data_IF_458045383974
#
_entry.id   IF_458045383974
#
_cell.length_a   1.000
_cell.length_b   1.000
_cell.length_c   1.000
_cell.angle_alpha   90.00
_cell.angle_beta   90.00
_cell.angle_gamma   90.00
#
_symmetry.space_group_name_H-M   'P 1'
#
loop_
_entity.id
_entity.type
_entity.pdbx_description
1 polymer ?
#
# COMPACT_ATOMS: atom_id res chain seq x y z
N UNK A 1 14.38 -21.08 -11.88
CA UNK A 1 13.30 -21.74 -12.54
C UNK A 1 13.31 -21.68 -13.74
N UNK A 2 12.61 -22.40 -14.67
CA UNK A 2 13.00 -23.10 -15.83
C UNK A 2 11.26 -23.68 -16.56
N UNK A 3 11.21 -23.18 -17.78
CA UNK A 3 9.50 -23.68 -18.63
C UNK A 3 9.67 -25.62 -18.20
N UNK A 4 8.62 -25.75 -17.46
CA UNK A 4 7.88 -27.00 -17.42
C UNK A 4 6.93 -27.45 -18.61
N UNK A 5 7.64 -28.60 -19.69
CA UNK A 5 6.63 -29.19 -20.33
C UNK A 5 6.40 -30.70 -20.33
N UNK A 6 5.13 -31.15 -20.66
CA UNK A 6 4.63 -31.91 -21.14
C UNK A 6 4.27 -32.52 -22.14
N UNK A 7 4.50 -33.81 -22.67
CA UNK A 7 3.29 -33.98 -23.89
C UNK A 7 3.00 -35.62 -23.42
N UNK A 8 1.81 -35.77 -23.78
CA UNK A 8 1.10 -37.32 -23.58
C UNK A 8 1.79 -37.90 -22.57
N UNK A 9 1.71 -37.07 -21.14
CA UNK A 9 2.20 -37.58 -19.63
C UNK A 9 0.70 -38.70 -19.42
N UNK A 10 0.65 -39.44 -18.78
CA UNK A 10 -0.48 -40.35 -18.25
C UNK A 10 0.06 -39.95 -16.36
N UNK A 11 -1.09 -39.80 -16.00
CA UNK A 11 -0.99 -38.86 -14.65
C UNK A 11 -2.10 -40.07 -13.77
N UNK A 12 -2.20 -40.58 -12.89
CA UNK A 12 -2.87 -41.59 -12.15
C UNK A 12 -4.10 -40.64 -11.70
N UNK A 13 -5.62 -40.58 -11.58
CA UNK A 13 -6.68 -39.87 -11.33
C UNK A 13 -5.94 -39.40 -9.71
N UNK A 14 -6.23 -39.88 -8.54
CA UNK A 14 -5.20 -39.95 -7.47
C UNK A 14 -4.53 -39.21 -7.10
N UNK A 15 -4.11 -38.54 -7.96
CA UNK A 15 -2.92 -37.79 -8.49
C UNK A 15 -3.66 -35.98 -8.71
N UNK A 16 -4.43 -36.26 -8.52
CA UNK A 16 -5.69 -34.95 -8.42
C UNK A 16 -5.56 -34.52 -6.90
N UNK A 17 -5.12 -32.96 -7.07
CA UNK A 17 -5.08 -32.27 -5.51
C UNK A 17 -6.10 -32.10 -5.23
N UNK A 18 -6.78 -32.71 -4.06
CA UNK A 18 -8.22 -32.49 -3.81
C UNK A 18 -9.33 -33.68 -3.55
N UNK A 19 -8.49 -34.15 -5.53
CA UNK A 19 -9.23 -35.87 -5.41
C UNK A 19 -10.01 -35.02 -6.73
N UNK A 20 -11.05 -36.14 -7.06
CA UNK A 20 -12.10 -36.35 -8.24
C UNK A 20 -12.63 -35.40 -8.25
N UNK A 21 -13.41 -35.08 -7.30
CA UNK A 21 -14.01 -33.72 -6.92
C UNK A 21 -13.88 -32.31 -7.04
N UNK A 22 -13.05 -32.46 -7.21
CA UNK A 22 -12.23 -30.92 -7.40
C UNK A 22 -11.66 -30.83 -8.92
N UNK A 23 -12.07 -31.65 -9.92
CA UNK A 23 -11.93 -31.36 -11.04
C UNK A 23 -12.79 -30.59 -11.52
N UNK A 24 -11.41 -29.37 -12.30
CA UNK A 24 -12.56 -28.26 -12.93
C UNK A 24 -12.45 -26.92 -11.70
N UNK A 25 -11.69 -27.08 -10.75
CA UNK A 25 -12.05 -26.56 -9.34
C UNK A 25 -10.35 -25.48 -9.16
N UNK A 26 -9.42 -25.75 -10.13
CA UNK A 26 -8.28 -25.85 -9.82
C UNK A 26 -7.65 -24.47 -9.71
N UNK A 27 -8.62 -23.39 -10.09
CA UNK A 27 -8.46 -22.04 -10.19
C UNK A 27 -9.20 -21.65 -9.14
N UNK A 28 -10.02 -21.76 -8.51
CA UNK A 28 -10.41 -21.44 -6.86
C UNK A 28 -9.28 -21.73 -6.30
N UNK A 29 -9.15 -23.03 -6.02
CA UNK A 29 -7.89 -23.38 -4.74
C UNK A 29 -6.60 -22.92 -5.26
N UNK A 30 -6.29 -22.59 -6.61
CA UNK A 30 -4.86 -21.60 -6.76
C UNK A 30 -5.04 -20.46 -6.44
N UNK A 31 -6.37 -19.77 -6.03
CA UNK A 31 -6.25 -18.48 -5.83
C UNK A 31 -6.38 -18.05 -4.24
N UNK A 32 -7.02 -19.07 -3.77
CA UNK A 32 -6.98 -19.31 -2.17
C UNK A 32 -5.67 -19.41 -1.31
N UNK A 33 -4.65 -20.40 -2.06
CA UNK A 33 -3.53 -20.40 -1.71
C UNK A 33 -2.29 -19.32 -1.85
N UNK A 34 -2.89 -18.68 -3.08
CA UNK A 34 -1.80 -17.31 -2.94
C UNK A 34 -2.15 -16.29 -2.36
N UNK A 35 -3.36 -16.66 -1.83
CA UNK A 35 -3.90 -15.38 -1.07
C UNK A 35 -3.18 -15.49 0.34
N UNK A 36 -2.77 -16.29 0.45
CA UNK A 36 -2.12 -16.59 2.14
C UNK A 36 -0.49 -16.55 2.21
N UNK A 37 -0.13 -16.89 0.71
CA UNK A 37 1.46 -16.94 0.61
C UNK A 37 1.44 -15.07 0.23
N UNK A 38 0.49 -14.50 0.07
CA UNK A 38 0.77 -13.03 -0.16
C UNK A 38 1.03 -12.33 1.21
N UNK A 39 0.52 -13.03 1.92
CA UNK A 39 0.43 -12.26 3.45
C UNK A 39 1.62 -12.16 4.31
N UNK A 40 2.05 -13.84 3.88
CA UNK A 40 3.02 -14.55 5.00
C UNK A 40 4.15 -14.00 4.06
N UNK A 41 4.85 -14.77 3.10
CA UNK A 41 6.00 -14.98 2.41
C UNK A 41 6.81 -14.13 2.17
N UNK A 42 6.16 -13.06 1.07
CA UNK A 42 6.93 -12.34 0.25
C UNK A 42 7.04 -10.64 1.53
N UNK A 43 5.94 -10.85 1.96
CA UNK A 43 6.26 -9.86 3.10
C UNK A 43 7.14 -10.23 4.05
N UNK A 44 7.79 -10.93 4.78
CA UNK A 44 8.57 -11.77 5.47
C UNK A 44 9.79 -12.00 4.41
N UNK A 45 10.04 -12.06 3.16
CA UNK A 45 11.39 -12.08 2.47
C UNK A 45 11.31 -10.21 2.11
N UNK A 46 10.57 -9.32 2.14
CA UNK A 46 10.60 -8.09 1.88
C UNK A 46 11.37 -7.57 3.22
N UNK A 47 10.98 -7.79 4.41
CA UNK A 47 11.13 -7.70 5.91
C UNK A 47 12.52 -7.94 6.31
N UNK A 48 13.22 -9.35 5.68
CA UNK A 48 14.15 -9.93 5.69
C UNK A 48 15.49 -8.91 5.06
N UNK A 49 15.12 -9.14 3.64
CA UNK A 49 15.70 -7.99 3.02
C UNK A 49 16.18 -6.79 3.04
N UNK A 50 15.14 -5.85 3.87
CA UNK A 50 15.32 -4.70 4.33
C UNK A 50 16.06 -4.22 5.34
N UNK A 51 15.47 -5.90 6.62
CA UNK A 51 16.50 -5.58 7.83
C UNK A 51 17.81 -5.69 7.48
N UNK A 52 18.40 -6.68 6.79
CA UNK A 52 19.49 -6.79 6.07
C UNK A 52 20.34 -5.45 5.76
N UNK A 53 19.86 -5.29 4.55
CA UNK A 53 20.11 -3.84 4.27
C UNK A 53 20.18 -2.80 4.91
N UNK A 54 19.69 -2.51 5.99
CA UNK A 54 19.40 -1.44 7.11
C UNK A 54 20.80 -1.25 7.56
N UNK A 55 20.99 -2.73 8.13
CA UNK A 55 21.85 -3.04 9.09
C UNK A 55 23.05 -2.96 8.32
N UNK A 56 23.71 -3.58 7.66
CA UNK A 56 24.81 -4.03 7.03
C UNK A 56 25.20 -2.30 6.18
N UNK A 57 24.23 -1.45 5.74
CA UNK A 57 24.71 -0.35 5.32
C UNK A 57 24.90 0.66 6.52
N UNK A 58 23.97 0.54 7.53
CA UNK A 58 24.44 1.59 8.39
C UNK A 58 25.91 1.60 8.96
N UNK A 59 26.41 -0.01 9.76
CA UNK A 59 27.39 -0.57 9.37
C UNK A 59 28.64 -0.03 8.63
N UNK A 60 28.27 -0.47 7.24
CA UNK A 60 29.36 -0.22 6.27
C UNK A 60 29.51 1.49 6.12
N UNK A 61 28.67 2.11 6.44
CA UNK A 61 28.74 3.65 6.18
C UNK A 61 29.28 4.17 7.59
N UNK A 62 29.70 3.58 8.42
CA UNK A 62 30.47 3.98 9.99
C UNK A 62 31.81 3.56 9.85
N UNK A 63 31.70 2.51 9.03
CA UNK A 63 33.51 1.88 9.00
C UNK A 63 34.35 2.56 7.92
N UNK A 64 33.61 2.78 6.73
CA UNK A 64 33.89 3.04 5.06
C UNK A 64 34.37 4.50 5.29
N UNK A 65 35.93 4.72 5.03
CA UNK A 65 36.24 6.37 5.06
C UNK A 65 36.38 6.79 3.77
N UNK A 66 35.73 7.78 3.49
CA UNK A 66 36.55 8.57 2.12
C UNK A 66 37.00 9.95 2.69
N UNK A 67 38.13 10.43 2.15
CA UNK A 67 38.18 11.84 2.62
C UNK A 67 38.69 12.29 3.94
N UNK A 68 38.83 11.21 4.26
CA UNK A 68 39.11 10.79 5.68
C UNK A 68 38.13 10.76 6.88
N UNK A 69 36.83 11.23 6.24
CA UNK A 69 35.67 11.09 6.98
C UNK A 69 35.10 9.90 7.06
N UNK A 70 33.88 8.69 7.67
CA UNK A 70 33.63 7.88 7.68
C UNK A 70 32.43 8.08 6.77
N UNK A 71 31.66 7.50 5.88
CA UNK A 71 30.98 8.02 4.70
C UNK A 71 29.35 8.70 4.70
N UNK A 72 29.16 7.59 6.63
CA UNK A 72 27.45 7.97 6.74
C UNK A 72 27.60 9.31 7.75
N UNK A 73 28.33 10.05 7.76
CA UNK A 73 28.81 11.72 7.89
C UNK A 73 28.20 12.63 6.64
N UNK A 74 28.12 12.05 5.61
CA UNK A 74 28.30 13.19 4.27
C UNK A 74 26.09 13.02 4.32
N UNK A 75 25.92 14.17 4.63
CA UNK A 75 24.68 14.70 4.40
C UNK A 75 23.79 13.51 3.02
N UNK A 76 24.35 13.67 1.88
CA UNK A 76 23.89 12.86 0.77
C UNK A 76 23.95 11.43 1.05
N UNK A 77 24.90 10.44 2.11
CA UNK A 77 24.46 9.69 2.70
C UNK A 77 23.62 9.91 3.89
N UNK A 78 23.43 10.44 4.39
CA UNK A 78 22.37 10.50 5.41
C UNK A 78 20.88 10.31 5.22
N UNK A 79 20.69 11.49 4.40
CA UNK A 79 19.68 11.34 3.13
C UNK A 79 19.28 10.15 2.86
N UNK A 80 19.99 8.82 2.09
CA UNK A 80 19.93 7.83 1.44
C UNK A 80 19.94 6.78 3.00
N UNK A 81 20.56 6.92 3.93
CA UNK A 81 20.40 6.00 4.73
C UNK A 81 18.74 6.40 5.97
N UNK A 82 18.45 7.65 5.78
CA UNK A 82 16.94 7.76 6.21
C UNK A 82 15.91 7.04 5.37
N UNK A 83 16.01 7.06 4.12
CA UNK A 83 15.04 6.50 3.34
C UNK A 83 15.24 4.88 3.34
N UNK A 84 16.12 4.17 3.57
CA UNK A 84 16.51 2.91 4.12
C UNK A 84 16.05 2.29 5.50
N UNK A 85 16.00 2.99 6.33
CA UNK A 85 15.43 2.83 7.58
C UNK A 85 14.00 3.33 7.84
N UNK A 86 13.77 4.28 7.06
CA UNK A 86 12.12 4.55 7.13
C UNK A 86 11.36 3.55 6.62
N UNK A 87 11.68 3.21 5.34
CA UNK A 87 11.28 1.96 4.67
C UNK A 87 11.35 1.02 5.08
N UNK A 88 12.63 0.80 5.94
CA UNK A 88 12.09 -1.06 6.32
C UNK A 88 11.17 -0.63 8.38
N UNK A 89 11.18 0.58 8.28
CA UNK A 89 9.90 0.20 9.33
C UNK A 89 8.86 -0.12 8.71
N UNK A 90 8.34 0.43 7.80
CA UNK A 90 7.16 0.73 6.82
C UNK A 90 6.81 -0.31 6.39
N UNK A 91 7.89 -1.36 6.10
CA UNK A 91 7.70 -3.30 5.44
C UNK A 91 7.41 -3.73 6.42
N UNK A 92 8.05 -3.71 7.98
CA UNK A 92 8.65 -4.74 9.59
C UNK A 92 6.70 -4.21 9.65
N UNK A 93 6.11 -2.96 9.94
CA UNK A 93 4.73 -2.51 10.54
C UNK A 93 3.89 -2.99 9.24
N UNK A 94 4.10 -2.87 8.01
CA UNK A 94 2.28 -3.58 7.14
C UNK A 94 2.70 -4.72 7.38
N UNK A 95 3.82 -6.40 7.73
CA UNK A 95 3.58 -7.12 7.67
C UNK A 95 3.52 -8.10 9.09
N UNK A 96 3.46 -7.01 10.50
CA UNK A 96 3.11 -7.15 11.79
C UNK A 96 1.55 -6.75 11.53
N UNK A 97 0.57 -6.11 10.84
CA UNK A 97 -0.43 -6.22 10.79
C UNK A 97 -1.29 -6.90 9.94
N UNK A 98 -0.38 -7.52 9.04
CA UNK A 98 -1.25 -8.50 8.42
C UNK A 98 -1.62 -9.70 8.93
N UNK A 99 -0.31 -10.17 9.46
CA UNK A 99 -0.34 -11.17 10.28
C UNK A 99 -0.45 -11.28 11.67
N UNK A 100 -1.10 -10.36 12.62
CA UNK A 100 -2.02 -10.56 13.34
C UNK A 100 -3.66 -10.65 13.34
N UNK A 101 -3.72 -9.75 11.64
CA UNK A 101 -5.06 -10.20 11.42
C UNK A 101 -5.28 -11.76 10.70
N UNK A 102 -4.26 -12.77 10.11
CA UNK A 102 -4.59 -13.56 10.01
C UNK A 102 -4.68 -14.75 11.24
N UNK A 103 -4.06 -14.49 12.36
CA UNK A 103 -3.79 -14.71 13.75
C UNK A 103 -4.88 -14.82 14.64
N UNK A 104 -5.87 -14.21 13.97
CA UNK A 104 -7.63 -13.87 14.68
C UNK A 104 -8.08 -14.70 13.63
N UNK A 105 -8.00 -15.34 13.12
CA UNK A 105 -8.64 -15.91 11.63
C UNK A 105 -9.43 -14.92 10.38
N UNK A 106 -8.60 -13.62 10.53
CA UNK A 106 -9.67 -13.13 9.53
C UNK A 106 -8.78 -13.27 7.82
N UNK A 107 -9.02 -13.30 6.97
CA UNK A 107 -8.78 -13.55 5.37
C UNK A 107 -8.75 -11.53 4.73
N UNK A 108 -7.58 -11.65 4.91
CA UNK A 108 -7.94 -10.27 4.49
C UNK A 108 -6.91 -9.90 2.91
N UNK A 109 -8.13 -10.79 2.13
CA UNK A 109 -7.83 -10.90 0.29
C UNK A 109 -7.12 -9.82 -0.21
N UNK A 110 -8.02 -8.40 0.17
CA UNK A 110 -7.37 -7.06 -0.70
C UNK A 110 -6.18 -6.69 0.16
N UNK A 111 -6.14 -6.88 1.48
CA UNK A 111 -4.95 -6.45 2.33
C UNK A 111 -3.77 -7.00 1.89
N UNK A 112 -3.82 -8.75 1.56
CA UNK A 112 -2.71 -9.27 1.18
C UNK A 112 -1.78 -8.69 -0.20
N UNK A 113 -3.23 -8.30 -0.89
CA UNK A 113 -2.61 -7.52 -2.08
C UNK A 113 -1.91 -5.88 -1.46
N UNK A 114 -2.18 -5.49 -1.09
CA UNK A 114 -1.59 -4.38 -0.71
C UNK A 114 -0.36 -4.37 -0.23
N UNK A 115 -0.07 -5.51 1.18
CA UNK A 115 0.94 -5.82 1.70
C UNK A 115 2.17 -5.65 0.80
N UNK A 116 1.90 -7.67 0.12
CA UNK A 116 2.83 -8.09 -0.80
C UNK A 116 3.32 -6.69 -2.25
N UNK A 117 2.04 -5.81 -2.65
CA UNK A 117 2.70 -5.01 -3.56
C UNK A 117 3.89 -3.75 -2.64
N UNK A 118 3.34 -3.66 -1.60
CA UNK A 118 4.49 -2.38 -1.12
C UNK A 118 5.43 -3.14 -0.58
N UNK A 119 5.52 -4.27 0.07
CA UNK A 119 6.57 -4.73 0.53
C UNK A 119 7.32 -5.22 -0.27
N UNK A 120 7.28 -5.27 -1.38
CA UNK A 120 8.27 -5.77 -2.59
C UNK A 120 8.61 -4.56 -3.33
N UNK A 121 7.97 -3.22 -3.65
CA UNK A 121 8.17 -2.35 -4.06
C UNK A 121 8.98 -1.07 -3.33
N UNK A 122 8.74 -1.66 -1.56
CA UNK A 122 10.01 -0.53 -1.33
C UNK A 122 10.96 -1.35 -0.69
N UNK A 123 10.94 -2.65 -0.57
CA UNK A 123 12.66 -3.41 -0.92
C UNK A 123 13.36 -3.41 -1.70
N UNK A 124 12.16 -3.09 -2.76
CA UNK A 124 13.43 -2.63 -3.88
C UNK A 124 14.07 -1.69 -4.30
N UNK A 125 13.72 -0.69 -3.48
CA UNK A 125 14.12 0.67 -3.76
C UNK A 125 15.76 0.96 -2.33
N UNK A 126 15.04 0.15 -1.21
CA UNK A 126 15.75 0.12 0.12
C UNK A 126 17.20 -1.01 -0.49
N UNK A 127 17.15 -1.81 -1.43
CA UNK A 127 18.41 -2.67 -1.68
C UNK A 127 18.95 -1.77 -2.79
N UNK A 128 18.15 -1.20 -3.86
CA UNK A 128 19.06 -0.49 -4.36
C UNK A 128 19.65 1.18 -4.02
N UNK A 129 18.89 1.98 -2.90
CA UNK A 129 19.80 2.55 -2.36
C UNK A 129 20.93 1.72 -1.31
N UNK A 130 20.93 0.81 -0.76
CA UNK A 130 22.13 -0.02 -0.07
C UNK A 130 22.91 -0.14 -1.15
N UNK A 131 22.85 -0.31 -2.40
CA UNK A 131 23.60 -1.04 -3.54
C UNK A 131 24.68 0.53 -4.06
N UNK A 132 23.70 1.33 -4.07
CA UNK A 132 24.38 2.98 -3.62
C UNK A 132 25.28 3.06 -2.71
N UNK A 133 25.27 3.18 -1.44
CA UNK A 133 25.89 3.48 -1.05
C UNK A 133 26.91 2.38 -0.92
N UNK A 134 26.71 1.29 -0.97
CA UNK A 134 28.13 0.21 -1.39
C UNK A 134 29.03 0.47 -2.11
N UNK A 135 28.41 0.88 -3.33
CA UNK A 135 29.07 1.31 -4.79
C UNK A 135 30.03 -0.05 -4.92
N UNK A 136 31.26 0.10 -5.34
CA UNK A 136 31.88 -1.08 -5.42
C UNK A 136 31.72 -2.32 -5.05
N UNK A 137 31.98 -2.25 -4.05
CA UNK A 137 31.59 -3.46 -3.01
C UNK A 137 30.07 -4.07 -3.20
N UNK A 138 29.36 -3.36 -3.04
CA UNK A 138 28.00 -3.72 -3.71
C UNK A 138 27.69 -4.74 -5.16
N UNK A 139 28.85 -4.31 -6.30
CA UNK A 139 28.94 -5.00 -7.86
C UNK A 139 29.98 -6.00 -7.43
N UNK A 140 31.04 -5.52 -6.87
CA UNK A 140 31.74 -7.06 -6.87
C UNK A 140 31.39 -8.36 -6.20
N UNK A 141 31.21 -9.09 -6.90
CA UNK A 141 30.59 -10.44 -6.25
C UNK A 141 31.60 -11.38 -5.76
N UNK A 142 31.55 -11.71 -4.69
CA UNK A 142 32.58 -12.25 -3.73
C UNK A 142 32.00 -12.78 -2.43
N UNK A 143 32.48 -13.35 -1.47
CA UNK A 143 31.77 -13.73 -0.24
C UNK A 143 31.55 -12.69 0.85
N UNK A 144 32.66 -11.41 0.57
CA UNK A 144 31.98 -10.08 1.54
C UNK A 144 30.76 -9.42 0.89
N UNK A 145 30.24 -9.95 -0.18
CA UNK A 145 28.50 -8.91 -1.01
C UNK A 145 27.91 -9.70 -0.12
N UNK A 146 27.64 -8.90 0.28
CA UNK A 146 25.93 -9.71 1.26
C UNK A 146 24.66 -9.43 0.36
N UNK A 147 24.86 -8.10 -0.68
CA UNK A 147 23.54 -7.57 -1.43
C UNK A 147 23.60 -7.87 -2.80
N UNK A 148 24.58 -7.89 -3.45
CA UNK A 148 24.94 -8.38 -4.99
C UNK A 148 23.88 -9.50 -5.00
N UNK A 149 23.75 -10.59 -4.44
CA UNK A 149 22.43 -11.91 -4.85
C UNK A 149 20.96 -11.38 -4.70
N UNK A 150 20.92 -11.01 -3.01
CA UNK A 150 19.84 -10.41 -3.25
C UNK A 150 19.27 -9.60 -3.93
N UNK A 151 19.90 -7.87 -4.58
CA UNK A 151 19.57 -7.36 -6.11
C UNK A 151 19.36 -8.34 -6.81
N UNK A 152 19.97 -9.33 -7.66
CA UNK A 152 19.57 -10.43 -8.39
C UNK A 152 18.38 -10.92 -8.07
N UNK A 153 17.77 -11.31 -6.97
CA UNK A 153 16.79 -11.93 -6.65
C UNK A 153 15.04 -10.70 -6.49
N UNK A 154 15.48 -10.12 -6.60
CA UNK A 154 14.20 -8.83 -6.25
C UNK A 154 12.71 -9.13 -7.61
N UNK A 155 13.38 -9.23 -8.47
CA UNK A 155 12.58 -9.06 -10.02
C UNK A 155 11.40 -10.70 -9.61
N UNK A 156 12.38 -11.80 -9.05
CA UNK A 156 11.31 -12.69 -8.72
C UNK A 156 9.91 -12.07 -7.80
N UNK A 157 10.67 -11.62 -6.27
CA UNK A 157 9.40 -11.05 -5.81
C UNK A 157 8.47 -10.13 -6.37
N UNK A 158 8.68 -9.58 -7.20
CA UNK A 158 7.86 -8.47 -7.81
C UNK A 158 7.04 -9.27 -8.70
N UNK A 159 7.27 -10.81 -9.37
CA UNK A 159 6.98 -10.75 -10.83
C UNK A 159 5.65 -12.15 -9.91
N UNK A 160 5.95 -13.16 -8.59
CA UNK A 160 5.18 -14.08 -8.42
C UNK A 160 4.21 -13.55 -7.50
N UNK A 161 3.27 -14.83 -7.35
CA UNK A 161 1.99 -14.33 -6.60
C UNK A 161 1.10 -13.08 -7.08
N UNK A 162 1.19 -12.55 -7.99
CA UNK A 162 0.76 -11.76 -9.14
C UNK A 162 1.28 -10.43 -9.30
N UNK A 163 2.05 -10.29 -10.57
CA UNK A 163 2.69 -8.97 -10.84
C UNK A 163 2.21 -7.44 -10.17
N UNK A 164 3.34 -7.19 -9.79
CA UNK A 164 2.95 -5.60 -8.83
C UNK A 164 2.02 -4.93 -9.35
N UNK A 165 2.48 -4.75 -10.98
CA UNK A 165 1.82 -4.26 -11.80
C UNK A 165 0.41 -4.45 -11.55
N UNK A 166 -0.09 -5.73 -11.92
CA UNK A 166 -1.57 -5.80 -11.91
C UNK A 166 -2.10 -6.53 -10.61
N UNK A 167 -1.51 -6.31 -9.59
CA UNK A 167 -1.75 -6.48 -8.40
C UNK A 167 -2.22 -4.87 -7.87
N UNK A 168 -1.31 -3.60 -8.65
CA UNK A 168 -1.62 -2.36 -8.01
C UNK A 168 -2.90 -1.76 -8.94
N UNK A 169 -3.38 -2.13 -10.04
CA UNK A 169 -3.99 -1.54 -10.84
C UNK A 169 -5.02 -2.68 -11.09
N UNK A 170 -5.47 -3.80 -10.86
CA UNK A 170 -6.90 -4.33 -10.79
C UNK A 170 -7.39 -5.12 -9.44
N UNK A 171 -6.60 -5.97 -8.66
CA UNK A 171 -6.74 -5.92 -7.49
C UNK A 171 -7.03 -5.48 -6.47
N UNK A 172 -6.36 -4.61 -6.00
CA UNK A 172 -6.24 -3.46 -4.70
C UNK A 172 -7.54 -2.80 -4.95
N UNK A 173 -7.75 -2.03 -5.85
CA UNK A 173 -8.68 -0.75 -5.99
C UNK A 173 -9.93 -1.41 -6.87
N UNK A 174 -9.55 -2.13 -8.15
CA UNK A 174 -10.48 -3.00 -9.21
C UNK A 174 -11.39 -3.65 -8.40
N UNK A 175 -10.88 -4.59 -7.56
CA UNK A 175 -11.55 -5.97 -6.86
C UNK A 175 -11.98 -5.23 -5.78
N UNK A 176 -11.29 -4.77 -4.79
CA UNK A 176 -11.39 -4.38 -3.79
C UNK A 176 -12.69 -2.86 -3.50
N UNK A 177 -12.63 -1.68 -4.41
CA UNK A 177 -13.55 -1.05 -4.25
C UNK A 177 -14.66 -1.40 -4.36
N UNK A 178 -15.43 -2.20 -5.26
CA UNK A 178 -16.96 -2.98 -5.10
C UNK A 178 -16.97 -4.38 -3.76
N UNK A 179 -16.26 -4.96 -2.95
CA UNK A 179 -16.10 -5.38 -2.12
C UNK A 179 -16.41 -4.44 -0.59
N UNK A 180 -15.67 -3.69 -0.40
CA UNK A 180 -14.90 -2.75 0.67
C UNK A 180 -16.02 -1.66 0.61
N UNK A 181 -16.55 -0.72 -0.30
CA UNK A 181 -17.00 -0.03 -0.36
C UNK A 181 -19.00 -0.11 0.30
N UNK A 182 -19.44 0.58 1.34
CA UNK A 182 -20.50 0.31 1.98
C UNK A 182 -21.78 0.21 1.86
N UNK A 183 -22.05 1.40 0.13
CA UNK A 183 -23.38 0.48 -0.52
C UNK A 183 -23.23 0.08 -1.69
N UNK A 184 -21.92 -0.30 -2.49
CA UNK A 184 -22.03 -0.41 -3.81
C UNK A 184 -22.87 -1.88 -3.89
N UNK A 185 -22.27 -2.73 -2.92
CA UNK A 185 -22.33 -4.65 -3.04
C UNK A 185 -23.99 -4.76 -3.06
N UNK A 186 -24.27 -3.85 -1.69
CA UNK A 186 -25.46 -3.62 -1.76
C UNK A 186 -26.74 -3.41 -2.41
N UNK A 187 -26.26 -2.30 -3.15
CA UNK A 187 -27.01 -1.68 -4.77
C UNK A 187 -27.29 -2.60 -5.84
N UNK A 188 -25.92 -3.60 -6.06
CA UNK A 188 -26.10 -4.49 -6.92
C UNK A 188 -26.92 -5.32 -6.16
N UNK A 189 -26.93 -6.30 -5.16
CA UNK A 189 -27.48 -7.11 -4.65
C UNK A 189 -28.71 -6.62 -4.94
N UNK A 190 -29.38 -5.54 -4.28
CA UNK A 190 -30.82 -5.28 -4.40
C UNK A 190 -31.72 -5.22 -6.14
N UNK A 191 -30.33 -4.71 -7.07
CA UNK A 191 -31.07 -4.69 -8.18
C UNK A 191 -31.38 -6.09 -9.13
N UNK A 192 -30.28 -7.09 -8.28
CA UNK A 192 -30.51 -8.43 -9.06
C UNK A 192 -31.80 -9.17 -8.27
N UNK A 193 -32.44 -8.58 -7.26
CA UNK A 193 -33.29 -9.64 -6.75
C UNK A 193 -34.22 -9.96 -7.14
N UNK A 194 -34.79 -11.24 -7.44
CA UNK A 194 -35.90 -11.84 -7.78
C UNK A 194 -37.26 -10.96 -7.47
N UNK A 195 -37.32 -10.64 -6.39
CA UNK A 195 -38.52 -10.02 -6.33
C UNK A 195 -38.25 -8.14 -6.78
N UNK A 196 -38.96 -7.92 -7.28
CA UNK A 196 -38.41 -6.28 -8.05
C UNK A 196 -38.98 -5.68 -7.12
N UNK A 197 -40.25 -5.87 -6.26
CA UNK A 197 -41.02 -4.83 -5.13
C UNK A 197 -39.41 -4.63 -3.76
N UNK A 198 -39.31 -5.69 -3.64
CA UNK A 198 -38.34 -5.86 -2.47
C UNK A 198 -37.04 -5.33 -3.10
N UNK A 199 -36.69 -5.58 -4.41
CA UNK A 199 -35.60 -4.86 -4.51
C UNK A 199 -35.50 -3.96 -4.98
N UNK A 200 -36.98 -3.14 -5.46
CA UNK A 200 -36.49 -1.62 -5.60
C UNK A 200 -36.32 -0.60 -4.19
N UNK A 201 -37.48 -1.40 -3.16
CA UNK A 201 -37.12 -0.96 -1.78
C UNK A 201 -35.74 -0.96 -0.93
N UNK A 202 -35.01 -1.66 -1.28
CA UNK A 202 -33.60 -2.38 -0.80
C UNK A 202 -32.52 -1.39 -1.74
N UNK A 203 -33.05 -1.38 -2.95
CA UNK A 203 -31.90 -0.40 -3.96
C UNK A 203 -32.03 1.22 -3.42
N UNK A 204 -33.09 1.97 -3.07
CA UNK A 204 -33.86 3.29 -2.51
C UNK A 204 -33.07 3.26 -1.09
N UNK A 205 -33.31 2.81 -0.49
CA UNK A 205 -32.74 2.48 0.92
C UNK A 205 -31.31 2.77 0.81
N UNK A 206 -30.20 2.00 0.12
CA UNK A 206 -29.15 1.70 -0.08
C UNK A 206 -28.90 3.08 -0.83
N UNK A 207 -29.35 3.45 -1.89
CA UNK A 207 -28.97 4.97 -2.89
C UNK A 207 -29.16 6.32 -1.89
N UNK A 208 -30.31 6.37 -1.23
CA UNK A 208 -30.62 7.28 -0.35
C UNK A 208 -29.14 7.35 0.91
N UNK A 209 -29.26 5.87 1.53
CA UNK A 209 -27.73 6.04 2.43
C UNK A 209 -26.91 6.84 1.72
N UNK A 210 -26.03 6.14 0.41
CA UNK A 210 -25.11 6.33 -0.59
C UNK A 210 -25.00 8.32 -0.68
N UNK A 211 -25.88 8.95 -1.26
CA UNK A 211 -26.32 9.86 -0.93
C UNK A 211 -26.06 10.96 0.36
N UNK A 212 -26.33 10.36 0.94
CA UNK A 212 -25.83 10.61 2.85
C UNK A 212 -24.37 11.10 2.71
N UNK A 213 -23.84 9.56 2.27
CA UNK A 213 -22.47 9.01 2.48
C UNK A 213 -21.74 10.33 2.12
N UNK A 214 -22.27 10.74 0.44
CA UNK A 214 -21.34 11.51 -0.67
C UNK A 214 -21.27 12.89 0.10
N UNK A 215 -22.50 13.01 0.34
CA UNK A 215 -22.68 14.75 1.15
C UNK A 215 -21.71 14.89 2.22
N UNK A 216 -21.93 13.46 3.12
CA UNK A 216 -21.37 14.15 4.68
C UNK A 216 -19.58 13.92 4.43
N UNK A 217 -18.76 13.06 3.44
CA UNK A 217 -17.61 12.79 2.96
C UNK A 217 -17.04 14.58 2.10
N UNK A 218 -17.98 14.99 1.33
CA UNK A 218 -17.96 16.44 0.60
C UNK A 218 -17.76 17.54 1.94
N UNK A 219 -18.87 17.47 3.06
CA UNK A 219 -18.59 18.76 4.00
C UNK A 219 -17.41 17.88 4.76
N UNK A 220 -16.83 16.82 5.06
CA UNK A 220 -16.08 16.88 5.81
C UNK A 220 -14.56 16.90 5.34
N UNK A 221 -14.53 16.39 4.18
CA UNK A 221 -13.64 17.08 2.88
C UNK A 221 -12.77 17.98 2.97
N UNK A 222 -14.13 19.11 2.85
CA UNK A 222 -13.46 20.60 3.05
C UNK A 222 -13.33 21.05 4.09
N UNK A 223 -14.19 20.82 5.08
CA UNK A 223 -13.79 21.21 6.29
C UNK A 223 -12.18 20.75 7.05
N UNK A 224 -12.30 19.63 7.26
CA UNK A 224 -10.83 19.02 7.38
C UNK A 224 -9.60 19.75 6.45
N UNK A 225 -10.10 20.02 5.18
CA UNK A 225 -9.24 20.44 4.08
C UNK A 225 -8.51 21.67 4.52
N UNK A 226 -9.87 22.98 5.10
CA UNK A 226 -9.43 24.25 5.82
C UNK A 226 -8.68 24.20 6.71
N UNK A 227 -9.18 23.44 8.06
CA UNK A 227 -8.59 23.51 9.37
C UNK A 227 -7.36 22.23 9.37
N UNK A 228 -6.81 22.19 8.43
CA UNK A 228 -5.69 21.01 8.12
C UNK A 228 -6.12 19.52 9.33
N UNK A 229 -7.68 19.44 10.04
CA UNK A 229 -7.72 18.36 10.98
C UNK A 229 -7.71 18.75 12.29
N UNK A 230 -6.96 19.99 12.33
CA UNK A 230 -6.38 20.36 13.78
C UNK A 230 -7.33 20.32 15.03
N UNK A 231 -9.19 20.60 14.48
CA UNK A 231 -9.99 20.50 15.52
C UNK A 231 -10.49 18.75 15.80
N UNK A 232 -9.95 17.64 15.29
CA UNK A 232 -10.74 16.64 15.16
C UNK A 232 -9.48 15.63 16.61
N UNK A 233 -10.27 15.26 17.25
CA UNK A 233 -9.88 14.54 18.27
C UNK A 233 -9.66 13.03 17.78
N UNK A 234 -8.81 12.38 18.15
CA UNK A 234 -7.60 11.09 17.79
C UNK A 234 -7.54 10.70 18.49
N UNK A 235 -7.09 9.35 18.32
CA UNK A 235 -5.79 8.89 19.43
C UNK A 235 -4.69 9.47 19.39
N UNK A 236 -3.61 8.50 20.00
CA UNK A 236 -2.42 9.44 19.48
C UNK A 236 -2.07 10.58 20.66
N UNK A 237 -0.49 10.37 20.75
CA UNK A 237 0.11 11.13 21.64
C UNK A 237 0.23 12.69 20.48
N UNK A 238 1.21 13.30 21.66
CA UNK A 238 1.88 14.51 20.45
C UNK A 238 2.93 14.16 19.41
N UNK A 239 3.37 13.20 19.09
CA UNK A 239 3.96 13.04 18.16
C UNK A 239 3.01 12.41 16.98
N UNK A 240 1.88 11.26 17.37
CA UNK A 240 1.33 10.62 16.75
C UNK A 240 0.12 11.12 16.23
N UNK A 241 -0.78 11.85 17.54
CA UNK A 241 -1.84 12.40 17.02
C UNK A 241 -2.20 13.33 15.51
N UNK A 242 -0.86 13.77 15.17
CA UNK A 242 -0.88 14.51 13.68
C UNK A 242 -0.87 13.83 13.04
N UNK A 243 -0.19 12.47 12.73
CA UNK A 243 -0.69 11.66 11.70
C UNK A 243 -2.52 10.49 11.55
N UNK A 244 -2.73 10.81 13.01
CA UNK A 244 -3.73 9.70 12.84
C UNK A 244 -5.20 11.26 12.63
N UNK A 245 -4.95 12.56 12.73
CA UNK A 245 -5.54 13.24 12.44
C UNK A 245 -6.03 13.35 10.54
N UNK A 246 -4.38 13.04 9.93
CA UNK A 246 -4.55 13.04 8.62
C UNK A 246 -5.08 12.12 7.52
N UNK A 247 -4.98 11.16 8.67
CA UNK A 247 -5.73 9.69 8.31
C UNK A 247 -7.16 9.62 7.83
N UNK A 248 -7.82 10.29 9.62
CA UNK A 248 -9.28 10.56 8.80
C UNK A 248 -9.40 11.69 7.82
N UNK A 249 -8.46 12.84 7.63
CA UNK A 249 -8.88 13.53 6.46
C UNK A 249 -8.79 12.82 5.07
N UNK A 250 -7.61 12.35 4.87
CA UNK A 250 -7.26 11.22 3.77
C UNK A 250 -8.61 10.42 3.18
N UNK A 251 -8.99 9.74 4.49
CA UNK A 251 -9.64 8.48 4.47
C UNK A 251 -11.32 9.16 3.75
N UNK A 252 -11.40 10.69 4.48
CA UNK A 252 -12.66 11.11 4.30
C UNK A 252 -12.70 11.66 2.32
N UNK A 253 -11.28 12.25 2.26
CA UNK A 253 -10.72 12.37 0.82
C UNK A 253 -10.90 11.42 0.05
N UNK A 254 -10.34 10.16 0.15
CA UNK A 254 -10.80 8.71 -0.50
C UNK A 254 -11.71 8.33 -1.01
N UNK A 255 -12.87 8.31 -0.13
CA UNK A 255 -14.32 8.11 -0.15
C UNK A 255 -14.57 8.52 -0.99
N UNK A 256 -14.68 10.28 -0.96
CA UNK A 256 -15.03 11.37 -1.43
C UNK A 256 -14.43 11.04 -3.58
N UNK A 257 -13.22 11.18 -3.60
CA UNK A 257 -12.73 10.67 -5.24
C UNK A 257 -12.97 9.74 -5.75
N UNK A 258 -13.38 8.24 -4.82
CA UNK A 258 -13.51 7.00 -5.10
C UNK A 258 -14.98 7.06 -5.60
N UNK A 259 -16.03 7.54 -5.22
CA UNK A 259 -17.14 7.59 -5.33
C UNK A 259 -17.41 8.39 -6.61
N UNK A 260 -16.78 9.54 -6.98
CA UNK A 260 -16.93 10.27 -8.22
C UNK A 260 -15.90 9.36 -9.21
N UNK A 261 -15.09 8.76 -9.27
CA UNK A 261 -14.54 8.29 -9.67
C UNK A 261 -15.40 6.84 -10.35
N UNK A 262 -16.30 6.26 -9.66
CA UNK A 262 -17.66 5.37 -9.78
C UNK A 262 -18.55 5.67 -10.50
N UNK A 263 -19.01 7.05 -10.13
CA UNK A 263 -20.35 7.30 -10.58
C UNK A 263 -20.19 7.89 -12.72
N UNK A 264 -18.32 8.10 -12.77
CA UNK A 264 -18.27 9.08 -14.07
C UNK A 264 -17.66 7.78 -14.85
N UNK A 265 -16.95 6.90 -14.28
CA UNK A 265 -16.19 6.00 -15.27
C UNK A 265 -16.97 4.90 -15.14
N UNK A 266 -17.47 4.39 -14.39
CA UNK A 266 -18.61 3.30 -14.19
C UNK A 266 -18.02 1.59 -14.60
N UNK A 267 -17.85 1.24 -15.09
CA UNK A 267 -17.59 -0.38 -15.98
C UNK A 267 -16.18 0.37 -16.48
N UNK A 268 -15.95 1.00 -16.88
CA UNK A 268 -14.94 1.62 -17.95
C UNK A 268 -13.61 1.65 -16.68
N UNK A 269 -14.01 1.92 -15.76
CA UNK A 269 -13.08 2.63 -14.41
C UNK A 269 -11.71 1.14 -14.50
N UNK A 270 -12.28 0.08 -14.84
CA UNK A 270 -11.59 -1.41 -14.57
C UNK A 270 -10.66 -1.30 -15.83
N UNK A 271 -11.13 -1.19 -17.04
CA UNK A 271 -9.77 -0.35 -18.27
C UNK A 271 -9.04 0.89 -17.64
N UNK A 272 -9.01 2.30 -16.68
CA UNK A 272 -8.47 3.27 -16.34
C UNK A 272 -7.63 2.91 -15.54
N UNK A 273 -6.53 1.92 -15.67
CA UNK A 273 -5.99 1.22 -14.74
C UNK A 273 -5.10 2.29 -14.37
N UNK A 274 -4.06 3.56 -14.84
CA UNK A 274 -3.77 4.54 -14.33
C UNK A 274 -4.74 5.24 -12.93
N UNK A 275 -5.83 5.20 -13.12
CA UNK A 275 -6.91 6.07 -12.05
C UNK A 275 -7.03 4.75 -11.36
N UNK A 276 -7.20 3.46 -11.47
CA UNK A 276 -7.79 2.71 -10.17
C UNK A 276 -6.13 2.35 -9.35
N UNK A 277 -4.98 2.44 -10.37
CA UNK A 277 -3.40 2.30 -9.46
C UNK A 277 -3.43 3.55 -8.62
N UNK A 278 -3.74 4.79 -9.10
CA UNK A 278 -3.58 5.89 -8.02
C UNK A 278 -4.39 5.77 -6.93
N UNK A 279 -5.30 5.41 -7.23
CA UNK A 279 -6.31 5.11 -5.52
C UNK A 279 -5.95 3.96 -5.53
N UNK A 280 -5.40 2.49 -5.84
CA UNK A 280 -4.89 2.17 -4.74
C UNK A 280 -3.28 2.24 -4.00
N UNK A 281 -2.96 3.44 -4.78
CA UNK A 281 -1.65 4.20 -3.74
C UNK A 281 -2.41 4.66 -2.89
N UNK A 282 -3.00 5.38 -2.49
CA UNK A 282 -3.53 6.10 -1.59
C UNK A 282 -4.09 5.03 -0.46
N UNK A 283 -4.80 3.95 -0.94
CA UNK A 283 -4.97 3.15 0.08
C UNK A 283 -4.19 2.54 0.77
N UNK A 284 -3.17 2.49 -0.43
CA UNK A 284 -1.81 1.26 0.24
C UNK A 284 -1.33 2.14 1.19
N UNK A 285 -1.13 3.02 0.95
CA UNK A 285 -0.34 4.07 1.97
C UNK A 285 -1.22 4.34 3.49
N UNK A 286 -2.28 4.81 3.31
CA UNK A 286 -3.29 5.07 4.50
C UNK A 286 -3.12 3.55 5.38
N UNK A 287 -3.20 2.35 4.54
CA UNK A 287 -3.23 1.19 5.46
C UNK A 287 -1.66 1.28 5.88
N UNK A 288 -0.36 1.43 5.31
CA UNK A 288 0.72 1.34 5.71
C UNK A 288 1.36 2.52 7.10
N UNK A 289 0.30 3.55 6.84
CA UNK A 289 0.33 5.15 8.07
C UNK A 289 -0.09 4.08 9.33
N UNK A 290 -1.65 3.68 8.94
CA UNK A 290 -1.88 3.22 10.42
C UNK A 290 -1.46 1.85 10.63
N UNK A 291 -0.38 0.85 9.83
CA UNK A 291 0.03 -0.16 10.40
C UNK A 291 1.56 0.26 11.30
N UNK A 292 2.09 1.35 10.82
CA UNK A 292 3.23 1.79 11.29
C UNK A 292 2.92 2.97 13.18
N UNK A 293 1.53 3.59 12.69
CA UNK A 293 1.21 3.80 13.99
C UNK A 293 1.01 3.01 15.15
N UNK A 294 0.38 1.67 14.28
CA UNK A 294 0.17 0.69 15.47
C UNK A 294 0.95 0.13 15.83
N UNK A 295 2.10 -0.24 15.36
CA UNK A 295 3.04 -0.67 15.09
C UNK A 295 4.02 0.26 17.03
N UNK A 296 4.38 1.21 16.12
CA UNK A 296 4.46 2.09 17.56
C UNK A 296 4.11 1.72 18.70
N UNK A 297 3.18 2.19 18.92
CA UNK A 297 1.91 2.39 20.05
C UNK A 297 2.28 0.52 20.46
N UNK A 298 2.27 -0.65 19.89
CA UNK A 298 1.99 -2.08 20.80
C UNK A 298 3.41 -2.06 21.60
N UNK A 299 4.61 -1.62 20.96
CA UNK A 299 5.96 -1.41 21.60
C UNK A 299 6.36 -0.57 22.56
N UNK A 300 5.28 0.15 22.64
CA UNK A 300 5.51 0.99 24.34
C UNK A 300 5.89 2.58 23.69
N UNK A 301 5.90 2.84 22.03
CA UNK A 301 6.33 4.55 21.51
C UNK A 301 7.69 4.59 22.11
N UNK A 302 9.18 3.37 21.96
CA UNK A 302 10.05 3.74 21.73
C UNK A 302 10.52 5.00 21.27
N UNK A 303 11.86 5.67 22.14
CA UNK A 303 11.79 7.09 21.01
C UNK A 303 12.84 7.00 20.12
N UNK A 304 13.61 5.64 20.15
CA UNK A 304 14.58 5.58 18.78
C UNK A 304 14.16 5.19 17.80
N UNK A 305 12.52 4.88 17.54
CA UNK A 305 11.66 4.46 16.33
C UNK A 305 11.27 5.77 16.12
N UNK A 306 10.99 6.84 16.98
CA UNK A 306 10.23 8.08 16.54
C UNK A 306 10.77 8.75 14.96
N UNK A 307 12.02 8.94 15.06
CA UNK A 307 12.25 9.57 13.70
C UNK A 307 12.01 8.48 12.21
N UNK A 308 12.19 6.94 12.31
CA UNK A 308 11.59 6.41 11.14
C UNK A 308 10.14 6.04 11.33
N UNK A 309 9.34 6.05 12.10
CA UNK A 309 8.47 6.48 12.12
C UNK A 309 7.80 7.75 11.55
N UNK A 310 8.44 8.64 11.82
CA UNK A 310 7.58 10.31 11.08
C UNK A 310 8.31 10.47 9.83
N UNK A 311 9.48 10.10 9.56
CA UNK A 311 10.04 9.65 8.13
C UNK A 311 9.12 8.84 7.17
N UNK A 312 8.99 7.75 7.39
CA UNK A 312 8.20 6.98 6.75
C UNK A 312 6.13 7.45 6.56
N UNK A 313 5.64 8.36 7.35
CA UNK A 313 4.63 8.61 7.36
C UNK A 313 4.50 10.03 6.95
N UNK A 314 5.52 10.70 6.64
CA UNK A 314 5.54 12.15 5.98
C UNK A 314 5.92 11.60 4.66
N UNK A 315 6.63 10.53 4.06
CA UNK A 315 6.48 9.95 2.99
C UNK A 315 4.98 9.29 2.34
N UNK A 316 4.38 8.47 3.44
CA UNK A 316 3.25 7.91 2.73
C UNK A 316 2.66 9.04 2.86
N UNK A 317 2.19 10.00 3.34
CA UNK A 317 1.24 11.12 3.37
C UNK A 317 1.76 11.89 2.14
N UNK A 318 2.73 12.22 1.40
CA UNK A 318 3.08 12.55 0.34
C UNK A 318 2.91 12.00 -1.00
N UNK A 319 3.11 10.77 -1.02
CA UNK A 319 3.00 9.31 -1.71
C UNK A 319 1.31 9.61 -2.13
N UNK A 320 0.28 9.80 -1.05
CA UNK A 320 -1.35 10.06 -0.91
C UNK A 320 -1.31 11.01 -1.75
N UNK A 321 -1.11 12.17 -1.52
CA UNK A 321 -1.27 13.87 -1.65
C UNK A 321 -0.76 13.82 -3.30
N UNK A 322 0.07 12.80 -3.63
CA UNK A 322 0.27 13.11 -5.28
C UNK A 322 -0.33 11.80 -6.10
N UNK A 323 -0.61 10.78 -5.92
CA UNK A 323 -1.60 10.13 -6.17
C UNK A 323 -2.80 10.74 -6.11
N UNK A 324 -3.43 11.30 -5.45
CA UNK A 324 -4.78 12.00 -4.99
C UNK A 324 -4.89 12.72 -6.32
N UNK A 325 -3.83 13.89 -6.34
CA UNK A 325 -3.91 14.99 -7.61
C UNK A 325 -3.49 14.27 -8.41
N UNK A 326 -3.08 13.40 -8.73
CA UNK A 326 -2.93 12.40 -10.54
C UNK A 326 -3.98 11.93 -10.69
N UNK A 327 -4.89 11.67 -9.83
CA UNK A 327 -6.64 11.03 -9.95
C UNK A 327 -7.31 12.46 -10.67
N UNK A 328 -7.43 13.51 -9.58
CA UNK A 328 -8.08 14.48 -9.82
C UNK A 328 -7.95 15.06 -11.28
N UNK A 329 -6.36 15.65 -11.41
CA UNK A 329 -6.06 15.83 -12.83
C UNK A 329 -6.44 15.13 -14.17
N UNK A 330 -6.34 13.83 -13.69
CA UNK A 330 -7.03 13.07 -14.83
C UNK A 330 -8.27 12.50 -14.82
N UNK A 331 -9.13 13.19 -14.56
CA UNK A 331 -10.49 13.14 -14.14
C UNK A 331 -11.35 13.25 -15.96
N UNK A 332 -12.07 12.45 -16.72
CA UNK A 332 -12.56 12.74 -17.95
C UNK A 332 -13.17 13.99 -18.10
N UNK A 333 -13.78 14.36 -16.92
CA UNK A 333 -14.19 16.02 -16.98
C UNK A 333 -13.73 16.54 -15.70
N UNK A 334 -13.68 17.57 -16.41
CA UNK A 334 -11.86 18.41 -16.03
C UNK A 334 -12.56 19.36 -14.76
N UNK A 335 -13.67 19.85 -14.61
CA UNK A 335 -14.40 20.33 -14.07
C UNK A 335 -14.96 19.83 -12.92
N UNK A 336 -14.92 18.71 -12.93
CA UNK A 336 -15.06 17.86 -11.46
C UNK A 336 -13.77 17.25 -10.39
N UNK A 337 -12.69 17.16 -11.50
CA UNK A 337 -11.52 17.28 -11.42
C UNK A 337 -10.88 18.37 -10.71
N UNK A 338 -11.10 19.96 -11.36
CA UNK A 338 -11.03 20.81 -10.37
C UNK A 338 -11.84 20.86 -9.30
N UNK A 339 -13.20 20.83 -9.11
CA UNK A 339 -13.66 20.79 -8.02
C UNK A 339 -13.35 19.88 -6.34
N UNK A 340 -13.28 18.61 -7.22
CA UNK A 340 -12.61 17.47 -6.09
C UNK A 340 -11.20 18.34 -5.34
N UNK A 341 -10.33 19.11 -6.35
CA UNK A 341 -9.48 19.46 -5.39
C UNK A 341 -9.22 20.45 -4.98
N UNK A 342 -10.35 21.73 -5.42
CA UNK A 342 -10.81 22.34 -4.63
C UNK A 342 -11.29 21.71 -3.13
N UNK A 343 -12.30 20.55 -2.90
CA UNK A 343 -12.50 20.55 -2.29
C UNK A 343 -11.90 19.45 -1.03
N UNK A 344 -11.18 18.74 -1.45
CA UNK A 344 -9.82 17.84 -0.64
C UNK A 344 -8.41 18.83 -0.12
N UNK A 345 -8.06 19.72 -1.40
CA UNK A 345 -7.18 20.83 -0.86
C UNK A 345 -7.18 22.15 -0.83
N UNK A 346 -8.05 22.56 -0.14
CA UNK A 346 -8.20 24.11 -0.29
C UNK A 346 -7.54 24.58 0.38
N UNK A 347 -6.76 25.92 -0.27
CA UNK A 347 -5.76 27.00 -0.02
C UNK A 347 -4.66 26.36 0.40
N UNK A 348 -4.93 24.89 -0.69
CA UNK A 348 -3.06 24.89 -1.15
C UNK A 348 -2.02 24.05 -0.12
N UNK A 349 -2.35 24.14 0.72
CA UNK A 349 -1.01 23.51 1.72
C UNK A 349 -0.66 21.77 1.31
N UNK A 350 0.51 22.00 0.51
CA UNK A 350 0.68 20.77 0.50
C UNK A 350 1.47 19.85 1.44
N UNK A 351 1.48 18.52 2.17
CA UNK A 351 2.39 17.87 2.46
C UNK A 351 3.53 18.03 1.41
N UNK A 352 5.05 18.20 2.34
CA UNK A 352 6.06 18.28 2.05
C UNK A 352 6.53 16.73 2.21
N UNK A 353 7.49 16.07 1.34
CA UNK A 353 8.27 15.17 1.19
C UNK A 353 8.90 15.21 2.23
N UNK A 354 9.89 13.83 3.23
CA UNK A 354 10.96 14.39 4.14
C UNK A 354 12.06 14.56 3.39
N UNK A 355 12.22 14.34 2.18
CA UNK A 355 13.85 15.02 1.51
C UNK A 355 13.75 16.36 1.27
N UNK A 356 12.28 17.05 1.42
CA UNK A 356 12.24 18.64 1.70
C UNK A 356 12.58 19.66 2.93
N UNK A 357 12.60 18.49 4.21
CA UNK A 357 12.62 18.63 5.38
C UNK A 357 14.55 18.79 5.68
N UNK A 358 14.66 19.80 5.87
CA UNK A 358 15.92 19.33 7.20
C UNK A 358 15.54 18.71 8.21
N UNK A 359 16.74 17.73 8.96
CA UNK A 359 16.34 16.84 10.39
C UNK A 359 15.65 15.46 10.22
N UNK A 360 15.70 15.45 9.57
CA UNK A 360 15.61 13.46 9.72
C UNK A 360 17.09 12.73 10.06
#
# INVERSE_FOLDING_TARGET
>A
NGPVRGKDVFIPLDWIIGGEEYIGKGWSMLMECLADGRAISLPALGTAASKIASRYTGSYSRIRKQFRTPIGYFEGVEEVLAKIGGQAYAIESARLMVLSALDQGEVPSVISGVVKQQTMERMREVVNHAMDIHGGHGICMGPNNFLGRGYQLIPVGITVEGANILTRTMIIFGQGALRSHPFLLQEVEAFHNPDKKRGLKAFDKALFAHMGFIFSNVVRSFWMGITSARLLRTPGDRHTGYYYRQLVRMSSAFALVSDFCLAILGGSLKRREKISGRLADVLSNMYVISAMLKHYEDEGMPEDDLPLLRWACDDALFNIQTAMKGVMTNMPVPLVGSLLNFLVFPLTKPYKGPDDRQGY
#
